data_IF_101336308570
#
_entry.id   IF_101336308570
#
_cell.length_a   1.000
_cell.length_b   1.000
_cell.length_c   1.000
_cell.angle_alpha   90.00
_cell.angle_beta   90.00
_cell.angle_gamma   90.00
#
_symmetry.space_group_name_H-M   'P 1'
#
loop_
_entity.id
_entity.type
_entity.pdbx_description
1 polymer ?
#
# COMPACT_ATOMS: atom_id res chain seq x y z
N UNK A 1 -15.81 -0.85 -11.06
CA UNK A 1 -16.36 -0.15 -9.94
C UNK A 1 -17.37 -1.60 -9.43
N UNK A 2 -17.98 -2.01 -9.59
CA UNK A 2 -18.74 -3.04 -9.68
C UNK A 2 -17.39 -4.02 -8.82
N UNK A 3 -16.55 -4.74 -9.79
CA UNK A 3 -15.81 -5.91 -9.43
C UNK A 3 -15.07 -5.80 -8.22
N UNK A 4 -14.38 -4.08 -7.89
CA UNK A 4 -13.85 -3.67 -6.95
C UNK A 4 -14.92 -3.65 -5.44
N UNK A 5 -15.81 -3.08 -5.52
CA UNK A 5 -16.62 -3.33 -4.64
C UNK A 5 -17.18 -4.32 -3.80
N UNK A 6 -17.69 -5.46 -4.94
CA UNK A 6 -17.36 -6.76 -4.49
C UNK A 6 -16.40 -7.42 -3.87
N UNK A 7 -15.07 -7.16 -4.30
CA UNK A 7 -13.97 -7.64 -3.81
C UNK A 7 -13.91 -6.93 -2.21
N UNK A 8 -14.19 -5.90 -2.11
CA UNK A 8 -13.96 -5.18 -0.87
C UNK A 8 -14.98 -5.45 0.65
N UNK A 9 -16.76 -5.84 -0.36
CA UNK A 9 -17.72 -6.49 0.89
C UNK A 9 -16.79 -7.81 1.31
N UNK A 10 -16.40 -8.86 0.01
CA UNK A 10 -15.83 -10.18 0.29
C UNK A 10 -14.77 -10.09 1.47
N UNK A 11 -13.84 -9.13 1.35
CA UNK A 11 -12.59 -9.21 2.08
C UNK A 11 -12.82 -8.61 3.26
N UNK A 12 -13.76 -7.53 3.66
CA UNK A 12 -14.02 -6.85 4.75
C UNK A 12 -15.04 -7.68 5.44
N UNK A 13 -16.07 -8.45 5.27
CA UNK A 13 -16.65 -9.50 5.73
C UNK A 13 -15.27 -10.44 6.30
N UNK A 14 -14.67 -11.24 5.55
CA UNK A 14 -14.16 -12.41 5.65
C UNK A 14 -12.82 -12.01 6.85
N UNK A 15 -12.30 -10.82 6.90
CA UNK A 15 -11.60 -10.58 7.94
C UNK A 15 -12.11 -9.99 9.16
N UNK A 16 -13.42 -9.37 9.19
CA UNK A 16 -14.27 -9.33 10.31
C UNK A 16 -15.20 -11.00 11.23
N UNK A 17 -15.18 -10.76 10.30
CA UNK A 17 -16.02 -13.14 10.78
C UNK A 17 -14.63 -14.01 11.31
N UNK A 18 -13.56 -13.49 10.36
CA UNK A 18 -12.23 -14.17 11.36
C UNK A 18 -11.83 -13.88 12.70
N UNK A 19 -11.73 -12.58 12.46
CA UNK A 19 -11.35 -11.76 13.51
C UNK A 19 -12.51 -11.81 15.27
N UNK A 20 -13.72 -11.53 14.69
CA UNK A 20 -14.51 -12.16 15.89
C UNK A 20 -14.94 -13.14 16.19
N UNK A 21 -14.84 -14.60 15.63
CA UNK A 21 -15.86 -15.70 15.28
C UNK A 21 -14.73 -16.88 15.56
N UNK A 22 -14.02 -16.60 14.42
CA UNK A 22 -13.18 -17.56 13.57
C UNK A 22 -11.72 -18.11 14.36
N UNK A 23 -10.84 -17.29 14.79
CA UNK A 23 -9.68 -16.83 15.58
C UNK A 23 -9.72 -16.82 16.34
N UNK A 24 -8.93 -17.70 17.39
CA UNK A 24 -8.58 -17.96 19.26
C UNK A 24 -7.80 -16.75 19.57
N UNK A 25 -8.75 -15.71 19.65
CA UNK A 25 -7.76 -14.56 20.59
C UNK A 25 -8.41 -14.07 21.80
N UNK A 26 -9.06 -15.48 22.83
CA UNK A 26 -9.56 -15.10 23.87
C UNK A 26 -8.16 -15.23 25.17
N UNK A 27 -7.26 -15.56 24.98
CA UNK A 27 -6.79 -15.69 26.00
C UNK A 27 -5.17 -15.39 25.23
N UNK A 28 -5.41 -14.44 24.18
CA UNK A 28 -4.32 -13.37 23.74
C UNK A 28 -4.14 -12.32 24.31
N UNK A 29 -2.69 -12.08 24.67
CA UNK A 29 -2.34 -10.86 25.02
C UNK A 29 -1.57 -10.12 24.04
N UNK A 30 -2.49 -9.64 23.00
CA UNK A 30 -1.35 -9.25 22.06
C UNK A 30 -0.30 -7.88 22.15
N UNK A 31 -0.37 -7.47 22.86
CA UNK A 31 0.75 -6.65 23.51
C UNK A 31 2.03 -6.93 24.02
N UNK A 32 2.26 -8.47 24.62
CA UNK A 32 2.97 -9.22 25.28
C UNK A 32 4.05 -9.48 23.73
N UNK A 33 3.55 -9.48 22.70
CA UNK A 33 4.00 -10.50 21.81
C UNK A 33 4.94 -9.12 20.63
N UNK A 34 6.51 -9.39 20.89
CA UNK A 34 6.94 -8.60 19.66
C UNK A 34 6.91 -8.27 18.42
N UNK A 35 6.04 -8.75 17.75
CA UNK A 35 5.01 -9.20 16.23
C UNK A 35 4.21 -7.96 16.59
N UNK A 36 3.01 -7.65 17.51
CA UNK A 36 2.63 -6.67 17.99
C UNK A 36 2.67 -5.34 17.65
N UNK A 37 3.76 -4.76 18.46
CA UNK A 37 4.47 -4.15 17.90
C UNK A 37 5.27 -3.47 16.45
N UNK A 38 5.81 -4.59 16.24
CA UNK A 38 6.35 -4.67 14.64
C UNK A 38 5.13 -4.57 14.06
N UNK A 39 4.30 -4.87 13.83
CA UNK A 39 2.65 -4.99 12.99
C UNK A 39 2.59 -3.34 12.98
N UNK A 40 2.06 -2.77 14.23
CA UNK A 40 1.42 -1.22 14.58
C UNK A 40 2.30 -0.67 13.78
N UNK A 41 3.60 -0.93 14.00
CA UNK A 41 4.33 0.27 13.09
C UNK A 41 4.57 0.19 12.02
N UNK A 42 4.59 -0.94 10.82
CA UNK A 42 5.09 -1.02 9.78
C UNK A 42 3.44 -0.64 9.31
N UNK A 43 1.85 -0.66 10.46
CA UNK A 43 0.87 -0.20 9.61
C UNK A 43 0.38 1.05 9.42
N UNK A 44 1.15 1.61 10.82
CA UNK A 44 0.89 3.21 10.93
C UNK A 44 1.95 4.04 10.28
N UNK A 45 3.22 3.24 9.57
CA UNK A 45 4.30 3.51 8.48
C UNK A 45 3.95 3.56 7.15
N UNK A 46 3.07 2.27 6.97
CA UNK A 46 2.71 2.34 5.85
C UNK A 46 1.20 3.23 5.37
N UNK A 47 0.58 3.37 6.20
CA UNK A 47 -0.41 4.06 6.23
C UNK A 47 -0.05 5.93 5.95
N UNK A 48 0.40 6.19 7.04
CA UNK A 48 1.93 7.37 6.69
C UNK A 48 1.94 8.11 5.43
N UNK A 49 2.87 6.74 5.22
CA UNK A 49 3.59 7.27 3.28
C UNK A 49 2.10 6.88 2.42
N UNK A 50 1.49 5.92 2.60
CA UNK A 50 0.44 6.21 1.51
C UNK A 50 -0.29 7.55 1.68
N UNK A 51 -1.07 7.91 2.83
CA UNK A 51 -1.79 9.25 2.75
C UNK A 51 -0.59 10.20 2.46
N UNK A 52 0.33 10.39 2.48
CA UNK A 52 1.29 11.46 2.31
C UNK A 52 1.32 11.46 0.94
N UNK A 53 1.58 10.26 0.28
CA UNK A 53 1.86 10.11 -1.24
C UNK A 53 0.78 10.71 -2.00
N UNK A 54 -0.74 10.51 -1.39
CA UNK A 54 -1.50 10.32 -2.25
C UNK A 54 -2.00 12.08 -2.27
N UNK A 55 -1.29 12.80 -1.37
CA UNK A 55 -1.89 13.80 -1.03
C UNK A 55 -0.66 14.50 -1.95
N UNK A 56 0.41 14.32 -1.97
CA UNK A 56 1.52 15.13 -3.09
C UNK A 56 0.43 14.82 -4.69
N UNK A 57 -0.10 13.37 -5.06
CA UNK A 57 -0.71 13.17 -5.97
C UNK A 57 -1.99 14.20 -6.34
N UNK A 58 -2.70 14.68 -5.37
CA UNK A 58 -4.07 14.72 -5.46
C UNK A 58 -3.61 16.80 -5.81
N UNK A 59 -2.46 17.34 -5.37
CA UNK A 59 -2.43 18.36 -5.55
C UNK A 59 -1.50 18.85 -6.51
N UNK A 60 -0.73 17.59 -7.39
CA UNK A 60 -0.05 17.85 -8.75
C UNK A 60 -1.57 18.36 -9.55
N UNK A 61 -2.32 18.37 -10.07
CA UNK A 61 -3.35 18.92 -10.41
C UNK A 61 -4.20 19.81 -9.82
N UNK A 62 -4.58 20.83 -10.99
CA UNK A 62 -5.71 22.23 -10.45
C UNK A 62 -7.09 21.07 -11.13
N UNK A 63 -7.96 21.54 -10.63
CA UNK A 63 -9.09 21.46 -11.09
C UNK A 63 -9.64 21.86 -12.94
N UNK A 64 -10.23 20.48 -13.43
CA UNK A 64 -10.35 20.34 -14.68
C UNK A 64 -8.87 20.62 -15.69
N UNK A 65 -7.95 20.32 -15.02
CA UNK A 65 -6.63 19.97 -15.56
C UNK A 65 -6.05 18.29 -15.83
N UNK A 66 -5.95 18.14 -17.04
CA UNK A 66 -5.90 16.96 -17.19
C UNK A 66 -4.27 16.10 -17.62
N UNK A 67 -3.40 17.17 -17.34
CA UNK A 67 -2.04 16.57 -17.85
C UNK A 67 -1.59 15.96 -16.91
N UNK A 68 -0.35 15.00 -17.25
CA UNK A 68 -0.10 14.64 -16.30
C UNK A 68 1.21 15.09 -16.17
N UNK A 69 1.95 15.26 -14.50
CA UNK A 69 3.46 15.73 -14.23
C UNK A 69 4.02 14.74 -13.16
N UNK A 70 5.34 14.96 -13.15
CA UNK A 70 6.19 14.18 -12.57
C UNK A 70 6.12 14.42 -11.06
N UNK A 71 5.72 13.73 -9.81
CA UNK A 71 5.70 14.13 -8.57
C UNK A 71 6.44 14.24 -7.73
N UNK A 72 7.09 15.12 -6.72
CA UNK A 72 8.43 15.65 -6.26
C UNK A 72 7.62 15.96 -5.14
N UNK A 73 8.94 15.79 -4.04
CA UNK A 73 8.59 15.47 -2.43
C UNK A 73 8.24 14.11 -2.01
N UNK A 74 8.36 13.84 -0.71
CA UNK A 74 8.53 13.01 0.13
C UNK A 74 9.38 11.56 -0.50
N UNK A 75 8.68 10.40 -0.36
CA UNK A 75 9.22 9.28 -0.94
C UNK A 75 9.34 9.27 -2.37
N UNK A 76 8.92 10.44 -2.93
CA UNK A 76 8.71 10.11 -4.28
C UNK A 76 10.08 10.19 -5.03
N UNK A 77 11.40 10.65 -4.37
CA UNK A 77 12.18 11.23 -4.42
C UNK A 77 13.15 9.77 -4.77
N UNK A 78 12.88 8.36 -4.15
CA UNK A 78 13.22 7.65 -4.00
C UNK A 78 12.25 6.08 -4.99
N UNK A 79 11.17 6.41 -5.27
CA UNK A 79 10.15 5.42 -5.87
C UNK A 79 9.27 6.03 -6.68
N UNK A 80 8.79 5.39 -7.60
CA UNK A 80 7.45 6.19 -8.77
C UNK A 80 6.17 6.08 -7.85
N UNK A 81 5.85 4.58 -7.20
CA UNK A 81 4.82 4.46 -6.29
C UNK A 81 4.43 4.09 -5.36
N UNK A 82 5.36 5.72 -4.28
CA UNK A 82 6.04 5.79 -2.21
C UNK A 82 3.89 5.11 -1.81
N UNK A 83 2.57 5.55 -2.57
CA UNK A 83 1.86 5.28 -1.87
C UNK A 83 1.35 3.82 -1.95
N UNK A 84 1.88 2.98 -2.94
CA UNK A 84 1.76 1.51 -3.19
C UNK A 84 2.42 0.76 -2.08
N UNK A 85 3.69 1.12 -2.09
CA UNK A 85 4.58 1.15 -1.59
C UNK A 85 4.04 1.22 0.29
N UNK A 86 3.17 2.31 0.82
CA UNK A 86 3.05 2.32 1.98
C UNK A 86 1.75 1.25 2.22
N UNK A 87 0.89 1.12 0.86
CA UNK A 87 -0.24 -0.01 0.95
C UNK A 87 0.28 -1.26 1.55
N UNK A 88 1.76 -1.73 0.80
CA UNK A 88 1.81 -2.66 0.83
C UNK A 88 2.60 -3.07 2.38
N UNK A 89 3.03 -2.10 3.00
CA UNK A 89 3.59 -1.79 4.69
C UNK A 89 2.70 -2.17 5.60
N UNK A 90 1.31 -1.51 5.20
CA UNK A 90 -0.08 -1.43 5.72
C UNK A 90 -0.79 -2.48 5.52
N UNK A 91 -0.89 -3.03 4.67
CA UNK A 91 -1.48 -4.56 4.97
C UNK A 91 -0.69 -5.82 5.48
N UNK A 92 0.59 -5.16 5.10
CA UNK A 92 1.55 -6.36 6.16
C UNK A 92 1.69 -6.28 6.95
N UNK A 93 1.69 -4.95 7.69
CA UNK A 93 1.33 -4.47 9.32
C UNK A 93 -0.05 -5.24 9.79
N UNK A 94 -1.18 -5.39 9.17
CA UNK A 94 -2.19 -5.87 9.73
C UNK A 94 -2.12 -7.32 9.65
N UNK A 95 -1.86 -8.20 8.49
CA UNK A 95 -1.48 -9.23 8.62
C UNK A 95 -0.76 -9.99 10.18
N UNK A 96 -0.01 -9.28 10.52
CA UNK A 96 0.79 -9.52 11.76
C UNK A 96 0.16 -9.02 12.80
N UNK A 97 -0.45 -7.93 12.81
CA UNK A 97 -1.63 -7.58 13.82
C UNK A 97 -2.94 -8.40 14.23
N UNK A 98 -3.21 -8.81 13.01
CA UNK A 98 -4.93 -10.15 12.85
C UNK A 98 -4.34 -11.61 12.72
N UNK A 99 -2.88 -11.69 12.56
CA UNK A 99 -2.43 -13.30 12.83
C UNK A 99 -3.37 -14.02 12.26
N UNK A 100 -3.84 -13.56 10.76
CA UNK A 100 -4.99 -14.34 10.28
C UNK A 100 -4.65 -14.81 8.81
N UNK A 101 -5.56 -15.67 8.64
CA UNK A 101 -4.94 -16.60 7.16
C UNK A 101 -6.37 -15.70 6.59
N UNK A 102 -6.60 -14.45 6.85
CA UNK A 102 -7.75 -13.73 5.97
C UNK A 102 -6.80 -12.47 6.19
N UNK A 103 -6.24 -11.86 7.30
CA UNK A 103 -5.44 -10.72 6.49
C UNK A 103 -4.06 -11.01 5.97
N UNK A 104 -3.41 -12.58 5.89
CA UNK A 104 -2.73 -12.70 5.03
C UNK A 104 -3.10 -12.84 3.57
N UNK A 105 -4.24 -13.56 3.38
CA UNK A 105 -4.65 -13.07 1.94
C UNK A 105 -4.57 -11.80 1.76
N UNK A 106 -5.38 -10.99 2.56
CA UNK A 106 -5.50 -9.51 1.77
C UNK A 106 -3.95 -8.90 1.49
N UNK A 107 -3.19 -9.18 2.39
CA UNK A 107 -1.75 -8.67 1.87
C UNK A 107 -1.20 -9.01 0.88
N UNK A 108 -1.18 -10.14 0.62
CA UNK A 108 -0.70 -11.07 -0.73
C UNK A 108 -1.35 -10.67 -1.71
N UNK A 109 -2.62 -10.59 -1.91
CA UNK A 109 -3.70 -9.72 -3.09
C UNK A 109 -3.56 -8.57 -3.22
N UNK A 110 -2.94 -7.75 -1.97
CA UNK A 110 -2.71 -6.46 -2.11
C UNK A 110 -1.50 -6.22 -3.43
N UNK A 111 -0.57 -7.11 -2.77
CA UNK A 111 0.72 -7.04 -3.39
C UNK A 111 0.95 -7.46 -4.82
N UNK A 112 -0.09 -8.76 -4.97
CA UNK A 112 -0.09 -9.74 -6.71
C UNK A 112 -0.64 -7.91 -7.47
N UNK A 113 -1.64 -7.15 -6.68
CA UNK A 113 -2.03 -6.42 -7.78
C UNK A 113 -1.29 -4.77 -7.92
N UNK A 114 -0.44 -4.35 -6.51
CA UNK A 114 0.06 -3.37 -6.75
C UNK A 114 1.03 -3.19 -7.18
N UNK A 115 2.14 -4.17 -6.84
CA UNK A 115 3.46 -4.24 -7.45
C UNK A 115 3.57 -4.48 -8.88
N UNK A 116 2.81 -4.94 -9.47
CA UNK A 116 2.76 -5.15 -11.13
C UNK A 116 2.26 -3.93 -11.95
N UNK A 117 1.31 -2.97 -10.94
CA UNK A 117 0.66 -1.99 -11.11
C UNK A 117 1.53 -0.67 -11.23
N UNK A 118 2.42 -0.40 -10.22
CA UNK A 118 3.44 0.11 -9.83
C UNK A 118 5.03 -0.14 -10.73
N UNK A 119 5.17 -1.53 -11.35
CA UNK A 119 5.89 -1.78 -12.41
C UNK A 119 5.75 -0.70 -13.80
N UNK A 120 4.25 -1.05 -13.95
CA UNK A 120 3.80 -0.39 -15.53
C UNK A 120 3.66 1.13 -15.13
N UNK A 121 3.11 1.74 -14.54
CA UNK A 121 3.52 2.77 -14.15
C UNK A 121 4.97 3.65 -13.78
N UNK A 122 6.02 3.10 -13.37
CA UNK A 122 7.40 3.30 -13.89
C UNK A 122 7.96 3.06 -15.23
N UNK A 123 7.36 2.25 -16.04
CA UNK A 123 7.48 2.26 -17.31
C UNK A 123 6.97 3.31 -18.28
N UNK A 124 5.85 3.39 -17.87
CA UNK A 124 4.97 4.46 -18.23
C UNK A 124 5.54 5.82 -17.87
N UNK A 125 6.06 6.11 -16.95
CA UNK A 125 6.74 7.70 -16.78
C UNK A 125 7.93 7.85 -17.27
N UNK A 126 8.84 6.67 -17.32
CA UNK A 126 9.70 6.98 -18.39
C UNK A 126 10.04 6.83 -19.71
N UNK A 127 8.55 6.39 -20.17
CA UNK A 127 8.97 6.60 -21.68
C UNK A 127 7.73 7.40 -21.63
N UNK A 128 6.89 8.31 -20.84
CA UNK A 128 5.98 10.29 -21.57
C UNK A 128 6.91 11.05 -21.30
N UNK A 129 8.08 11.10 -20.35
CA UNK A 129 8.81 12.19 -19.42
C UNK A 129 10.36 11.92 -20.05
N UNK A 130 10.65 10.30 -20.91
CA UNK A 130 12.31 10.44 -20.86
C UNK A 130 12.95 10.57 -20.28
N UNK A 131 13.65 11.79 -20.60
CA UNK A 131 14.81 12.37 -19.78
C UNK A 131 14.80 13.18 -18.87
N UNK A 132 13.40 14.16 -18.80
CA UNK A 132 12.61 14.67 -17.37
C UNK A 132 12.42 13.94 -16.39
N UNK A 133 12.61 12.21 -16.10
CA UNK A 133 11.92 11.85 -15.36
C UNK A 133 13.39 10.77 -14.58
N UNK A 134 13.35 10.85 -13.46
CA UNK A 134 14.78 10.68 -12.70
C UNK A 134 14.49 9.46 -12.32
N UNK A 135 16.04 9.01 -13.37
CA UNK A 135 16.01 7.45 -13.54
C UNK A 135 16.89 6.74 -12.26
N UNK A 136 16.67 7.49 -11.12
CA UNK A 136 17.19 7.00 -10.02
C UNK A 136 16.64 6.50 -9.43
N UNK A 137 15.19 6.63 -9.74
CA UNK A 137 13.74 6.26 -8.83
C UNK A 137 14.00 4.78 -9.31
N UNK A 138 12.34 3.98 -8.11
CA UNK A 138 12.70 2.44 -8.67
C UNK A 138 11.20 2.82 -8.34
N UNK A 139 10.03 1.78 -9.11
CA UNK A 139 8.44 1.25 -9.04
C UNK A 139 8.40 1.61 -8.27
N UNK A 140 8.67 0.46 -6.59
CA UNK A 140 7.69 0.91 -5.73
C UNK A 140 8.63 0.52 -4.14
N UNK A 141 9.72 -0.44 -4.48
CA UNK A 141 10.59 -0.73 -3.56
C UNK A 141 11.77 0.18 -3.18
N UNK A 142 12.49 0.96 -2.52
CA UNK A 142 13.21 1.84 -2.53
C UNK A 142 14.98 1.40 -2.68
N UNK A 143 15.62 1.51 -3.53
CA UNK A 143 16.59 1.13 -4.13
C UNK A 143 16.64 -0.22 -4.67
N UNK A 144 15.78 -1.17 -4.97
CA UNK A 144 15.95 -2.52 -4.81
C UNK A 144 14.81 -2.61 -5.91
N UNK A 145 13.56 -2.19 -6.08
CA UNK A 145 12.52 -2.69 -7.13
C UNK A 145 11.77 -1.38 -7.84
#
# INVERSE_FOLDING_TARGET
MLAGDFYNLINAYVNARYLSEYGDYADDTPWTRPSFYVGLALFATGMFINVHSDQILIHLRQPGETAYKIPFGGMFRYVSAPNYFGELLEWTGWSILAWSPAGLSFAVYTATNLVPRALSNHRWYLDKFKEAYPRSRRAIVPFLL
#
